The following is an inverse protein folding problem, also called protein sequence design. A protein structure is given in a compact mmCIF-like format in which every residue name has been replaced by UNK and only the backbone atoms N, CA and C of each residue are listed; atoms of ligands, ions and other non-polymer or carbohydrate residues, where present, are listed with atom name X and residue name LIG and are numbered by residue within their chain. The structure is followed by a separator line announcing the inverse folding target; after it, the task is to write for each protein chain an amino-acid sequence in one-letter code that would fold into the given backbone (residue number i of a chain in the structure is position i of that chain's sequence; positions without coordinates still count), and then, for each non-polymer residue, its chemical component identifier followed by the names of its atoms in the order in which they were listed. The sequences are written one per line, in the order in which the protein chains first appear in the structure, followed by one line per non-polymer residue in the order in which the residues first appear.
data_IF_483652932297
#
_entry.id   IF_483652932297
#
_cell.length_a   1.000
_cell.length_b   1.000
_cell.length_c   1.000
_cell.angle_alpha   90.00
_cell.angle_beta   90.00
_cell.angle_gamma   90.00
#
_symmetry.space_group_name_H-M   'P 1'
#
loop_
_entity.id
_entity.type
_entity.pdbx_description
1 polymer ?
#
# COMPACT_ATOMS: atom_id res chain seq x y z
N UNK A 1 6.73 54.98 -10.30
CA UNK A 1 5.81 53.96 -10.39
C UNK A 1 5.21 53.22 -11.27
N UNK A 2 5.57 52.83 -12.94
CA UNK A 2 5.73 52.14 -13.73
C UNK A 2 6.50 51.04 -13.59
N UNK A 3 7.72 50.84 -13.31
CA UNK A 3 8.30 49.69 -12.71
C UNK A 3 7.81 48.60 -11.74
N UNK A 4 7.30 49.20 -10.45
CA UNK A 4 6.74 48.63 -10.24
C UNK A 4 5.01 47.70 -10.50
N UNK A 5 4.41 48.26 -11.45
CA UNK A 5 3.35 47.74 -11.82
C UNK A 5 3.63 46.47 -12.67
N UNK A 6 4.69 46.36 -13.60
CA UNK A 6 6.05 45.42 -14.70
C UNK A 6 6.08 44.76 -13.89
N UNK A 7 6.25 44.83 -12.41
CA UNK A 7 7.05 43.54 -11.89
C UNK A 7 6.12 42.71 -10.69
N UNK A 8 4.77 43.20 -10.75
CA UNK A 8 3.68 42.51 -10.07
C UNK A 8 3.28 42.00 -11.34
N UNK A 9 2.64 41.99 -12.38
CA UNK A 9 2.05 41.81 -13.61
C UNK A 9 3.04 40.01 -13.67
N UNK A 10 4.36 39.62 -13.84
CA UNK A 10 4.91 38.99 -14.22
C UNK A 10 4.90 37.51 -12.98
N UNK A 11 4.59 38.05 -11.84
CA UNK A 11 3.66 37.12 -10.78
C UNK A 11 2.84 36.27 -11.25
N UNK A 12 2.15 36.53 -11.73
CA UNK A 12 0.60 35.99 -11.98
C UNK A 12 0.57 34.98 -13.38
N UNK A 13 2.06 34.60 -13.61
CA UNK A 13 2.07 33.94 -14.86
C UNK A 13 3.27 32.58 -14.46
N UNK A 14 3.02 32.28 -13.17
CA UNK A 14 3.33 30.80 -12.41
C UNK A 14 2.86 29.69 -13.01
N UNK A 15 2.55 28.60 -14.44
CA UNK A 15 1.78 27.80 -14.57
C UNK A 15 1.92 26.76 -12.76
N UNK A 16 0.57 27.20 -12.52
CA UNK A 16 0.58 26.41 -10.85
C UNK A 16 0.88 24.66 -11.42
N UNK A 17 1.63 24.37 -10.91
CA UNK A 17 1.99 22.48 -10.97
C UNK A 17 0.79 21.63 -10.91
N UNK A 18 0.05 21.23 -11.92
CA UNK A 18 -1.34 20.91 -11.44
C UNK A 18 -0.87 19.03 -11.15
N UNK A 19 -1.04 19.29 -9.49
CA UNK A 19 -1.06 18.19 -8.87
C UNK A 19 -2.05 18.02 -8.95
N UNK A 20 -2.83 17.11 -9.51
CA UNK A 20 -4.13 16.88 -8.77
C UNK A 20 -4.11 15.46 -8.04
N UNK A 21 -4.33 16.07 -6.63
CA UNK A 21 -4.51 14.52 -5.25
C UNK A 21 -4.92 13.54 -6.36
N UNK A 22 -5.24 12.35 -5.97
CA UNK A 22 -5.88 11.65 -6.70
C UNK A 22 -7.45 10.65 -5.92
N UNK A 23 -7.40 11.61 -5.06
CA UNK A 23 -8.69 12.07 -3.98
C UNK A 23 -9.16 13.22 -3.72
N UNK A 24 -9.11 14.14 -4.88
CA UNK A 24 -9.64 14.96 -5.31
C UNK A 24 -11.02 15.77 -5.41
N UNK A 25 -11.76 14.49 -6.56
CA UNK A 25 -12.73 14.44 -6.33
C UNK A 25 -13.48 13.70 -5.49
N UNK A 26 -14.53 14.64 -4.77
CA UNK A 26 -15.32 14.42 -3.89
C UNK A 26 -16.35 12.65 -4.15
N UNK A 27 -16.54 12.26 -3.32
CA UNK A 27 -17.53 11.20 -3.01
C UNK A 27 -17.70 10.62 -4.66
N UNK A 28 -17.33 10.34 -5.68
CA UNK A 28 -18.03 9.85 -6.55
C UNK A 28 -16.86 10.01 -7.62
N UNK A 29 -15.37 10.47 -7.67
CA UNK A 29 -14.58 10.43 -8.31
C UNK A 29 -13.95 8.84 -8.39
N UNK A 30 -13.81 8.55 -10.02
CA UNK A 30 -13.47 7.44 -10.83
C UNK A 30 -12.43 6.34 -10.49
N UNK A 31 -11.79 6.89 -9.84
CA UNK A 31 -10.25 6.13 -8.61
C UNK A 31 -11.41 5.23 -7.48
N UNK A 32 -12.11 6.43 -6.35
CA UNK A 32 -12.56 5.84 -5.44
C UNK A 32 -13.61 4.66 -5.83
N UNK A 33 -14.53 5.19 -6.55
CA UNK A 33 -15.48 4.15 -7.29
C UNK A 33 -15.10 2.83 -7.40
N UNK A 34 -13.80 2.52 -8.28
CA UNK A 34 -13.48 1.08 -8.76
C UNK A 34 -12.91 0.59 -7.22
N UNK A 35 -11.88 1.80 -6.73
CA UNK A 35 -11.10 1.25 -5.34
C UNK A 35 -12.63 0.24 -4.33
N UNK A 36 -13.50 0.75 -4.54
CA UNK A 36 -14.84 0.32 -3.22
C UNK A 36 -15.01 -1.08 -3.88
N UNK A 37 -15.27 -1.17 -5.27
CA UNK A 37 -15.49 -2.67 -6.28
C UNK A 37 -14.62 -4.12 -6.02
N UNK A 38 -13.74 -3.48 -5.19
CA UNK A 38 -12.67 -4.32 -4.94
C UNK A 38 -12.49 -5.31 -3.78
N UNK A 39 -12.84 -6.29 -3.64
CA UNK A 39 -13.27 -7.73 -3.06
C UNK A 39 -11.45 -8.50 -2.48
N UNK A 40 -11.52 -7.87 -1.54
CA UNK A 40 -10.21 -8.67 -0.96
C UNK A 40 -10.43 -10.02 -0.56
N UNK A 41 -9.73 -11.17 -1.32
CA UNK A 41 -9.86 -12.66 -1.19
C UNK A 41 -8.99 -12.92 0.49
N UNK A 42 -9.35 -13.96 0.85
CA UNK A 42 -9.13 -14.26 2.24
C UNK A 42 -7.55 -14.92 2.03
N UNK A 43 -6.81 -14.30 2.79
CA UNK A 43 -4.97 -14.28 3.11
C UNK A 43 -5.11 -15.11 4.37
N UNK A 44 -4.40 -16.47 4.35
CA UNK A 44 -3.86 -17.16 5.11
C UNK A 44 -2.83 -16.90 5.76
N UNK A 45 -2.94 -17.00 7.38
CA UNK A 45 -1.92 -17.15 8.59
C UNK A 45 -2.13 -15.64 8.83
N UNK A 46 -1.08 -14.89 9.57
CA UNK A 46 -1.02 -13.89 10.46
C UNK A 46 -1.16 -12.60 10.29
N UNK A 47 0.38 -12.69 9.66
CA UNK A 47 0.37 -11.62 8.58
C UNK A 47 -0.51 -11.23 7.45
N UNK A 48 -1.20 -12.58 7.06
CA UNK A 48 -2.30 -12.61 6.11
C UNK A 48 -3.23 -11.41 6.49
N UNK A 49 -4.02 -12.29 7.98
CA UNK A 49 -5.17 -11.41 8.75
C UNK A 49 -4.91 -10.17 8.78
N UNK A 50 -3.43 -9.69 9.38
CA UNK A 50 -2.96 -8.29 9.42
C UNK A 50 -3.63 -7.77 8.04
N UNK A 51 -2.88 -8.04 7.10
CA UNK A 51 -2.63 -7.74 5.91
C UNK A 51 -4.35 -7.51 5.03
N UNK A 52 -5.04 -8.86 5.18
CA UNK A 52 -6.13 -8.35 5.24
C UNK A 52 -7.16 -7.52 5.50
N UNK A 53 -7.23 -6.50 7.09
CA UNK A 53 -7.52 -5.97 7.67
C UNK A 53 -7.63 -4.33 6.94
N UNK A 54 -5.80 -3.97 6.63
CA UNK A 54 -5.25 -2.90 6.09
C UNK A 54 -5.79 -2.82 4.69
N UNK A 55 -5.99 -3.57 4.15
CA UNK A 55 -6.43 -3.57 2.45
C UNK A 55 -7.81 -3.26 2.54
N UNK A 56 -8.68 -3.64 3.47
CA UNK A 56 -9.95 -3.42 3.66
C UNK A 56 -10.24 -2.39 4.19
N UNK A 57 -9.66 -1.29 5.37
CA UNK A 57 -9.64 -0.47 5.88
C UNK A 57 -9.51 0.54 4.54
N UNK A 58 -8.07 0.93 3.59
CA UNK A 58 -7.91 1.58 2.87
C UNK A 58 -8.87 1.67 1.11
N UNK A 59 -9.18 0.02 0.83
CA UNK A 59 -10.06 0.25 -0.10
C UNK A 59 -11.56 0.99 0.27
N UNK A 60 -11.88 1.36 1.45
CA UNK A 60 -12.97 1.57 1.96
C UNK A 60 -13.91 0.87 1.86
N UNK A 61 -15.32 0.56 2.43
CA UNK A 61 -16.61 -0.30 2.80
C UNK A 61 -16.96 -0.34 0.96
N UNK A 62 -16.93 -1.54 0.51
CA UNK A 62 -17.74 -2.04 -0.36
C UNK A 62 -19.22 -1.59 -0.16
N UNK A 63 -19.95 -0.88 -1.13
CA UNK A 63 -21.78 -0.20 -0.82
C UNK A 63 -22.42 -1.37 -1.33
N UNK A 64 -23.49 -1.53 -1.44
CA UNK A 64 -24.36 -2.21 -2.13
C UNK A 64 -24.50 -2.87 -3.29
N UNK A 65 -23.02 -2.35 -3.77
CA UNK A 65 -23.25 -3.18 -5.10
C UNK A 65 -22.22 -4.21 -5.04
N UNK A 66 -22.57 -5.34 -6.13
CA UNK A 66 -21.85 -6.37 -6.04
C UNK A 66 -20.24 -6.49 -6.76
N UNK A 67 -19.40 -6.46 -6.07
CA UNK A 67 -17.76 -6.65 -6.44
C UNK A 67 -17.55 -6.97 -7.75
N UNK A 68 -16.90 -6.15 -8.38
CA UNK A 68 -16.45 -5.64 -9.78
C UNK A 68 -14.58 -6.15 -10.17
N UNK A 69 -14.25 -6.80 -8.85
CA UNK A 69 -13.08 -7.05 -9.28
C UNK A 69 -12.36 -8.04 -7.85
N UNK A 70 -11.82 -8.88 -7.87
CA UNK A 70 -10.99 -9.70 -6.31
C UNK A 70 -9.76 -9.49 -6.94
N UNK A 71 -9.11 -9.28 -5.77
CA UNK A 71 -8.08 -8.87 -5.45
C UNK A 71 -6.98 -10.09 -4.44
N UNK A 72 -6.33 -10.93 -5.51
CA UNK A 72 -6.04 -12.25 -4.72
C UNK A 72 -4.38 -11.77 -4.37
N UNK A 73 -4.19 -12.48 -2.95
CA UNK A 73 -2.30 -11.41 -2.72
C UNK A 73 -2.51 -13.31 -1.73
N UNK A 74 -0.69 -13.20 -2.61
CA UNK A 74 0.02 -14.61 -1.93
C UNK A 74 1.48 -13.41 -0.73
N UNK A 75 1.47 -14.08 0.35
CA UNK A 75 2.56 -13.31 1.28
C UNK A 75 3.47 -14.37 1.27
N UNK A 76 4.87 -13.55 1.21
CA UNK A 76 5.63 -14.13 1.80
C UNK A 76 6.93 -13.02 2.99
N UNK A 77 6.91 -14.22 4.01
CA UNK A 77 7.27 -13.21 5.20
C UNK A 77 8.47 -14.51 5.83
N UNK A 78 9.85 -13.25 5.84
CA UNK A 78 10.79 -13.96 6.31
C UNK A 78 11.40 -13.18 7.25
N UNK A 79 12.37 -13.91 7.78
CA UNK A 79 13.52 -13.13 9.46
C UNK A 79 14.58 -13.76 9.35
N UNK A 80 15.33 -13.13 9.12
CA UNK A 80 16.93 -13.53 8.88
C UNK A 80 17.95 -12.76 10.23
N UNK A 81 18.62 -13.47 11.00
CA UNK A 81 19.34 -12.91 11.71
C UNK A 81 20.47 -11.75 11.18
N UNK A 82 20.76 -10.82 11.70
CA UNK A 82 21.70 -9.95 11.67
C UNK A 82 22.93 -9.71 12.22
N UNK A 83 24.20 -9.35 12.58
CA UNK A 83 25.23 -9.32 13.57
C UNK A 83 25.50 -10.58 14.56
N UNK A 84 26.48 -11.10 14.16
CA UNK A 84 26.90 -12.41 15.37
C UNK A 84 27.68 -11.60 16.49
N UNK A 85 27.34 -11.72 17.64
CA UNK A 85 28.06 -11.33 18.97
C UNK A 85 29.23 -12.30 18.58
N UNK A 86 30.79 -12.19 19.98
CA UNK A 86 31.41 -13.20 19.49
C UNK A 86 31.07 -14.37 20.69
N UNK A 87 29.89 -14.53 20.76
CA UNK A 87 29.34 -15.59 22.17
C UNK A 87 28.22 -16.00 21.22
N UNK A 88 28.15 -15.59 19.96
CA UNK A 88 27.16 -16.44 18.75
C UNK A 88 26.08 -15.81 18.87
N UNK A 89 25.48 -14.63 19.53
CA UNK A 89 24.46 -14.44 19.98
C UNK A 89 23.63 -13.20 18.83
N UNK A 90 22.47 -13.43 18.02
CA UNK A 90 22.19 -12.28 17.23
C UNK A 90 21.90 -11.35 18.25
N UNK A 91 22.51 -9.94 17.43
CA UNK A 91 22.16 -8.90 17.81
C UNK A 91 21.13 -8.24 16.98
N UNK A 92 21.03 -8.28 15.94
CA UNK A 92 19.60 -7.57 14.78
C UNK A 92 19.43 -8.87 14.50
N UNK A 93 17.82 -8.29 13.93
CA UNK A 93 16.91 -9.17 12.80
C UNK A 93 16.81 -8.48 11.76
N UNK A 94 16.60 -8.67 9.95
CA UNK A 94 15.69 -7.98 9.75
C UNK A 94 14.33 -9.18 8.94
N UNK A 95 13.18 -8.56 9.34
CA UNK A 95 11.97 -9.01 8.49
C UNK A 95 11.51 -8.80 7.38
N UNK A 96 11.63 -9.39 6.49
CA UNK A 96 10.93 -8.68 5.13
C UNK A 96 9.75 -9.44 5.23
N UNK A 97 8.19 -8.48 4.41
CA UNK A 97 7.35 -9.09 3.78
C UNK A 97 7.45 -8.59 2.26
N UNK A 98 6.98 -9.81 1.70
CA UNK A 98 6.45 -9.82 0.08
C UNK A 98 5.22 -10.16 0.00
N UNK A 99 4.55 -9.17 -1.10
CA UNK A 99 3.10 -9.85 -1.45
C UNK A 99 2.84 -9.73 -2.80
N UNK A 100 3.09 -10.84 -3.64
CA UNK A 100 2.42 -10.94 -4.82
C UNK A 100 1.07 -11.16 -5.12
N UNK A 101 0.28 -10.11 -5.85
CA UNK A 101 -0.98 -9.61 -5.90
C UNK A 101 -1.57 -9.84 -7.34
N UNK A 102 -2.82 -10.20 -7.36
CA UNK A 102 -3.17 -10.32 -9.07
C UNK A 102 -4.83 -9.45 -8.64
N UNK A 103 -5.18 -9.03 -9.67
CA UNK A 103 -6.53 -8.16 -9.83
C UNK A 103 -7.19 -9.11 -10.88
N UNK A 104 -8.44 -9.25 -10.46
CA UNK A 104 -9.00 -10.52 -11.03
C UNK A 104 -10.05 -9.27 -11.47
N UNK A 105 -10.76 -9.34 -12.83
CA UNK A 105 -12.14 -8.62 -13.33
C UNK A 105 -13.05 -9.73 -12.97
N UNK A 106 -14.11 -9.68 -12.39
CA UNK A 106 -14.75 -10.71 -12.04
C UNK A 106 -16.00 -10.84 -13.22
N UNK A 107 -16.29 -9.79 -13.85
CA UNK A 107 -17.16 -9.87 -15.04
C UNK A 107 -16.78 -10.96 -15.92
N UNK A 108 -15.12 -10.98 -16.54
CA UNK A 108 -14.49 -11.47 -17.45
C UNK A 108 -13.19 -12.53 -17.05
N UNK A 109 -13.32 -13.15 -15.98
CA UNK A 109 -12.42 -13.76 -15.35
C UNK A 109 -10.59 -13.71 -15.91
N UNK A 110 -10.33 -12.37 -16.12
CA UNK A 110 -9.26 -11.96 -16.76
C UNK A 110 -8.63 -11.30 -15.19
N UNK A 111 -7.24 -11.69 -15.55
CA UNK A 111 -6.46 -10.89 -14.35
C UNK A 111 -6.04 -9.42 -15.51
N UNK A 112 -6.12 -8.55 -14.76
CA UNK A 112 -6.46 -7.13 -15.03
C UNK A 112 -4.69 -6.77 -14.64
N UNK A 113 -4.18 -6.86 -13.27
CA UNK A 113 -2.76 -6.40 -12.61
C UNK A 113 -2.22 -7.65 -12.10
N UNK A 114 -0.82 -7.73 -12.24
CA UNK A 114 -0.23 -8.49 -11.62
C UNK A 114 0.96 -7.90 -11.15
N UNK A 115 1.16 -7.95 -9.67
CA UNK A 115 2.13 -7.05 -9.51
C UNK A 115 3.11 -7.78 -8.09
N UNK A 116 4.11 -7.15 -7.53
CA UNK A 116 4.35 -7.66 -6.53
C UNK A 116 4.80 -6.28 -5.54
N UNK A 117 4.39 -6.12 -4.31
CA UNK A 117 5.23 -5.22 -3.39
C UNK A 117 5.71 -5.74 -2.37
N UNK A 118 6.32 -4.88 -1.37
CA UNK A 118 7.20 -5.40 -0.40
C UNK A 118 8.13 -4.11 0.74
N UNK A 119 8.17 -4.62 1.51
CA UNK A 119 9.32 -3.63 2.70
C UNK A 119 9.76 -4.69 3.50
N UNK A 120 11.00 -3.99 3.82
CA UNK A 120 11.90 -4.85 5.29
C UNK A 120 12.18 -3.90 6.30
N UNK A 121 12.33 -4.64 7.25
CA UNK A 121 12.56 -3.39 9.13
C UNK A 121 13.78 -4.60 9.80
N UNK A 122 14.32 -3.34 10.34
CA UNK A 122 15.48 -4.06 10.91
C UNK A 122 14.80 -4.58 12.71
N UNK A 123 14.74 -5.43 13.45
CA UNK A 123 14.81 -5.86 14.76
C UNK A 123 15.80 -5.97 15.72
N UNK A 124 15.67 -4.97 16.68
CA UNK A 124 17.10 -4.73 17.09
C UNK A 124 16.47 -6.34 18.39
N UNK A 125 17.38 -7.23 18.65
CA UNK A 125 17.55 -7.87 19.44
C UNK A 125 18.33 -8.20 20.89
N UNK A 126 17.53 -7.72 21.72
CA UNK A 126 17.20 -7.37 23.35
C UNK A 126 17.55 -8.72 23.99
N UNK A 127 17.93 -8.84 25.60
CA UNK A 127 18.47 -9.51 26.44
C UNK A 127 17.11 -10.10 26.70
N UNK A 128 15.96 -9.86 26.56
CA UNK A 128 14.79 -10.15 26.97
C UNK A 128 13.98 -10.39 25.90
N UNK A 129 13.44 -12.51 25.60
CA UNK A 129 12.75 -12.56 24.85
C UNK A 129 11.27 -11.77 24.65
N UNK A 130 10.72 -11.61 25.77
CA UNK A 130 9.40 -11.22 25.52
C UNK A 130 9.61 -9.62 24.32
N UNK A 131 10.42 -8.69 24.88
CA UNK A 131 10.23 -7.66 24.25
C UNK A 131 11.25 -7.81 22.79
N UNK A 132 11.75 -8.60 22.33
CA UNK A 132 11.96 -9.76 20.93
C UNK A 132 10.64 -9.80 20.58
N UNK A 133 10.47 -10.43 21.04
CA UNK A 133 8.93 -11.14 20.35
C UNK A 133 7.82 -9.88 20.09
N UNK A 134 7.73 -9.12 20.82
CA UNK A 134 6.89 -7.48 21.18
C UNK A 134 7.00 -6.69 19.73
N UNK A 135 8.54 -6.59 19.59
CA UNK A 135 9.23 -5.70 18.52
C UNK A 135 9.04 -6.43 17.42
N UNK A 136 8.90 -7.79 17.18
CA UNK A 136 8.96 -8.71 15.87
C UNK A 136 6.70 -8.48 15.36
N UNK A 137 6.30 -8.60 16.35
CA UNK A 137 4.84 -8.35 16.46
C UNK A 137 4.70 -6.90 15.74
N UNK A 138 5.02 -5.99 16.25
CA UNK A 138 4.89 -4.90 16.00
C UNK A 138 5.62 -4.16 14.48
N UNK A 139 6.67 -4.78 14.19
CA UNK A 139 7.18 -4.77 12.66
C UNK A 139 6.65 -5.39 12.06
N UNK A 140 5.86 -6.98 12.00
CA UNK A 140 5.14 -7.04 11.06
C UNK A 140 3.63 -6.22 10.80
N UNK A 141 3.15 -5.31 12.01
CA UNK A 141 1.80 -4.61 11.95
C UNK A 141 2.27 -3.69 10.58
N UNK A 142 3.64 -3.28 11.02
CA UNK A 142 4.12 -1.63 10.11
C UNK A 142 4.43 -2.27 8.66
N UNK A 143 4.62 -3.38 8.75
CA UNK A 143 5.47 -3.94 7.58
C UNK A 143 4.11 -4.65 6.25
N UNK A 144 3.07 -5.08 6.93
CA UNK A 144 2.00 -4.74 6.45
C UNK A 144 1.02 -3.33 6.43
N UNK A 145 1.19 -2.51 7.04
CA UNK A 145 0.58 -1.06 6.46
C UNK A 145 1.23 -0.52 5.42
N UNK A 146 2.96 -1.04 5.41
CA UNK A 146 3.65 -0.69 4.25
C UNK A 146 3.55 -1.08 2.55
N UNK A 147 3.26 -2.11 2.99
CA UNK A 147 2.84 -3.18 1.63
C UNK A 147 1.76 -3.14 1.28
N UNK A 148 0.58 -3.08 2.23
CA UNK A 148 -0.96 -2.08 1.66
C UNK A 148 -1.14 -0.96 1.24
N UNK A 149 -0.05 0.08 1.79
CA UNK A 149 -0.40 0.87 1.26
C UNK A 149 0.24 1.07 -0.46
N UNK A 150 1.17 0.07 -0.63
CA UNK A 150 1.86 0.39 -1.99
C UNK A 150 0.63 -0.45 -3.10
N UNK A 151 0.61 -1.35 -2.33
CA UNK A 151 -1.23 -2.16 -3.30
C UNK A 151 -1.78 -1.65 -3.49
N UNK A 152 -2.38 -0.10 -2.37
CA UNK A 152 -3.42 0.32 -3.02
C UNK A 152 -3.10 1.26 -4.15
N UNK A 153 -2.17 1.87 -3.81
CA UNK A 153 -1.46 3.39 -4.49
C UNK A 153 -1.43 2.25 -5.81
N UNK A 154 -0.66 1.20 -6.39
CA UNK A 154 -1.14 0.82 -7.50
C UNK A 154 -2.20 0.31 -7.94
N UNK A 155 -3.07 0.21 -7.29
CA UNK A 155 -4.63 0.17 -7.22
C UNK A 155 -5.01 1.50 -8.57
N UNK A 156 -5.02 2.71 -7.61
CA UNK A 156 -5.12 3.77 -7.73
C UNK A 156 -4.55 4.13 -8.96
N UNK A 157 -3.23 3.86 -9.39
CA UNK A 157 -2.78 4.03 -10.73
C UNK A 157 -3.62 3.09 -11.82
N UNK A 158 -3.57 1.97 -11.54
CA UNK A 158 -4.20 1.48 -12.74
C UNK A 158 -6.17 1.69 -12.72
N UNK A 159 -6.45 2.18 -11.93
CA UNK A 159 -8.28 2.83 -11.88
C UNK A 159 -8.19 3.99 -12.86
N UNK A 160 -7.03 4.91 -12.39
CA UNK A 160 -6.54 5.94 -13.05
C UNK A 160 -6.42 5.87 -14.73
N UNK A 161 -5.70 4.74 -14.96
CA UNK A 161 -5.59 4.13 -16.25
C UNK A 161 -7.20 4.09 -17.10
N UNK A 162 -7.90 3.24 -16.56
CA UNK A 162 -8.74 2.66 -16.73
C UNK A 162 -9.62 3.85 -17.00
N UNK A 163 -10.06 4.46 -15.71
CA UNK A 163 -10.91 5.54 -15.97
C UNK A 163 -10.46 6.89 -17.48
N UNK A 164 -9.17 6.99 -17.69
CA UNK A 164 -9.25 7.54 -18.81
C UNK A 164 -9.36 7.03 -20.32
N UNK A 165 -9.75 5.62 -20.25
CA UNK A 165 -9.91 5.07 -21.82
C UNK A 165 -11.59 4.54 -21.97
N UNK A 166 -12.43 5.05 -21.11
CA UNK A 166 -13.40 4.99 -20.63
C UNK A 166 -13.94 6.86 -21.60
#
# INVERSE_FOLDING_TARGET
MKRFLTLSLAFLLLPGCGLHPLYASGDGGSVAGLLRQVQVARIPGRAGWLMYNKLKQRLGEMGDSAPAYRLDVKLDENIIGLGIRGDRATTRERETLRARYQLVNLGTGQVVLDATAGSDEGIDVVSSEYATVAAEQTTQERLADLVADDIVSRLGVYATHTARRQ
#
